data_IF_192893905637
#
_entry.id   IF_192893905637
#
_cell.length_a   1.000
_cell.length_b   1.000
_cell.length_c   1.000
_cell.angle_alpha   90.00
_cell.angle_beta   90.00
_cell.angle_gamma   90.00
#
_symmetry.space_group_name_H-M   'P 1'
#
loop_
_entity.id
_entity.type
_entity.pdbx_description
1 polymer ?
#
# COMPACT_ATOMS: atom_id res chain seq x y z
N UNK A 1 1.43 -10.27 48.40
CA UNK A 1 0.57 -9.57 46.71
C UNK A 1 1.31 -10.27 45.55
N UNK A 2 0.28 -11.07 44.94
CA UNK A 2 1.64 -11.42 43.93
C UNK A 2 1.19 -10.68 42.63
N UNK A 3 2.12 -10.34 41.89
CA UNK A 3 2.02 -9.46 41.20
C UNK A 3 1.78 -10.19 39.63
N UNK A 4 0.03 -10.56 39.36
CA UNK A 4 -0.28 -11.17 38.16
C UNK A 4 0.49 -10.38 36.98
N UNK A 5 1.76 -10.88 36.25
CA UNK A 5 2.21 -10.97 35.36
C UNK A 5 1.44 -11.65 33.94
N UNK A 6 0.26 -10.11 33.37
CA UNK A 6 -0.54 -10.36 32.22
C UNK A 6 0.51 -10.67 31.55
N UNK A 7 0.62 -11.97 31.06
CA UNK A 7 1.28 -12.82 30.16
C UNK A 7 0.63 -12.47 28.57
N UNK A 8 1.24 -11.59 28.20
CA UNK A 8 0.89 -10.63 26.84
C UNK A 8 0.76 -11.90 25.67
N UNK A 9 -0.62 -12.28 25.19
CA UNK A 9 -0.91 -12.81 24.16
C UNK A 9 -0.22 -12.92 22.91
N UNK A 10 0.97 -13.42 22.65
CA UNK A 10 1.50 -12.92 21.19
C UNK A 10 0.63 -13.60 20.29
N UNK A 11 0.51 -12.71 19.47
CA UNK A 11 -0.76 -13.28 18.47
C UNK A 11 1.04 -13.50 16.88
N UNK A 12 0.51 -14.86 16.61
CA UNK A 12 1.71 -15.60 15.83
C UNK A 12 1.23 -14.32 14.67
N UNK A 13 2.57 -13.99 13.58
CA UNK A 13 2.84 -13.68 12.45
C UNK A 13 1.68 -14.10 11.25
N UNK A 14 1.45 -14.88 11.16
CA UNK A 14 -0.01 -15.23 10.23
C UNK A 14 -1.27 -14.78 10.60
N UNK A 15 -1.29 -14.95 12.07
CA UNK A 15 -2.84 -14.59 12.33
C UNK A 15 -2.87 -12.74 11.89
N UNK A 16 -1.94 -12.19 12.72
CA UNK A 16 -1.57 -10.94 12.04
C UNK A 16 -1.38 -10.66 10.90
N UNK A 17 -0.97 -11.38 9.48
CA UNK A 17 -1.10 -11.34 8.33
C UNK A 17 -2.61 -11.73 7.51
N UNK A 18 -3.43 -12.36 8.45
CA UNK A 18 -4.52 -12.77 7.90
C UNK A 18 -5.66 -11.64 8.15
N UNK A 19 -5.71 -11.12 9.46
CA UNK A 19 -6.42 -9.72 10.08
C UNK A 19 -6.06 -8.54 8.79
N UNK A 20 -4.71 -8.69 8.38
CA UNK A 20 -4.35 -7.43 7.65
C UNK A 20 -5.34 -7.53 6.43
N UNK A 21 -5.13 -8.70 5.91
CA UNK A 21 -5.53 -9.22 4.46
C UNK A 21 -7.03 -8.82 4.65
N UNK A 22 -7.97 -10.27 5.69
CA UNK A 22 -9.38 -9.22 5.76
C UNK A 22 -9.89 -7.91 5.51
N UNK A 23 -8.88 -7.12 6.79
CA UNK A 23 -8.76 -5.60 6.28
C UNK A 23 -8.38 -5.40 5.21
N UNK A 24 -8.02 -5.51 4.09
CA UNK A 24 -7.56 -4.80 3.09
C UNK A 24 -8.94 -5.22 1.89
N UNK A 25 -9.35 -6.08 2.28
CA UNK A 25 -10.58 -7.16 1.54
C UNK A 25 -11.67 -5.86 1.71
N UNK A 26 -12.40 -5.65 2.70
CA UNK A 26 -13.07 -5.11 3.62
C UNK A 26 -13.50 -3.39 2.90
N UNK A 27 -11.80 -3.11 2.26
CA UNK A 27 -11.62 -1.51 1.95
C UNK A 27 -11.20 -0.67 3.20
N UNK A 28 -10.37 0.18 3.25
CA UNK A 28 -9.79 0.63 4.10
C UNK A 28 -9.93 2.56 4.08
N UNK A 29 -10.35 3.23 5.43
CA UNK A 29 -10.80 4.28 5.38
C UNK A 29 -11.86 5.12 4.38
N UNK A 30 -11.27 5.88 4.02
CA UNK A 30 -11.76 6.70 2.63
C UNK A 30 -11.98 6.18 1.42
N UNK A 31 -11.01 5.05 1.14
CA UNK A 31 -10.72 4.18 0.44
C UNK A 31 -9.91 4.58 -1.11
N UNK A 32 -9.20 5.85 -0.23
CA UNK A 32 -7.99 5.97 -0.99
C UNK A 32 -6.59 5.65 -1.07
N UNK A 33 -6.31 4.50 -0.37
CA UNK A 33 -4.97 3.95 0.15
C UNK A 33 -5.96 2.55 0.18
N UNK A 34 -5.16 1.73 -0.73
CA UNK A 34 -5.77 -0.07 -0.40
C UNK A 34 -4.47 -0.88 -0.08
N UNK A 35 -4.86 -2.06 0.20
CA UNK A 35 -3.56 -3.12 0.01
C UNK A 35 -3.99 -4.53 -0.33
N UNK A 36 -3.23 -5.55 -0.39
CA UNK A 36 -3.68 -6.66 -1.06
C UNK A 36 -2.35 -7.81 -1.35
N UNK A 37 -2.82 -9.03 -0.83
CA UNK A 37 -1.36 -10.16 -1.69
C UNK A 37 -1.05 -9.71 -2.76
N UNK A 38 0.34 -9.81 -3.02
CA UNK A 38 0.93 -10.19 -4.40
C UNK A 38 0.48 -10.75 -5.39
N UNK A 39 0.81 -12.44 -4.67
CA UNK A 39 0.46 -13.99 -4.86
C UNK A 39 -0.68 -14.47 -3.76
N UNK A 40 -1.68 -15.26 -4.45
CA UNK A 40 -2.16 -15.45 -3.95
C UNK A 40 -1.96 -17.33 -3.96
N UNK A 41 -1.16 -17.39 -4.05
CA UNK A 41 -0.43 -19.29 -4.04
C UNK A 41 1.21 -18.99 -2.92
N UNK A 42 1.35 -17.26 -2.28
CA UNK A 42 2.48 -17.93 -1.25
C UNK A 42 1.21 -17.70 0.03
N UNK A 43 1.43 -19.04 0.28
CA UNK A 43 1.30 -19.29 1.62
C UNK A 43 2.38 -18.48 3.11
N UNK A 44 2.86 -17.72 2.60
CA UNK A 44 4.19 -17.52 3.71
C UNK A 44 3.37 -15.66 3.91
N UNK A 45 2.79 -15.44 2.56
CA UNK A 45 2.16 -13.94 2.86
C UNK A 45 3.16 -12.89 2.89
N UNK A 46 4.33 -12.70 2.29
CA UNK A 46 5.22 -11.84 2.68
C UNK A 46 5.43 -10.87 1.32
N UNK A 47 4.76 -11.14 -0.04
CA UNK A 47 4.60 -9.90 -0.78
C UNK A 47 3.15 -9.65 -0.65
N UNK A 48 3.16 -8.16 -0.73
CA UNK A 48 2.01 -7.62 -0.45
C UNK A 48 2.16 -5.86 -1.53
N UNK A 49 0.98 -5.78 -2.21
CA UNK A 49 0.83 -4.87 -3.46
C UNK A 49 -0.19 -3.33 -2.51
N UNK A 50 0.47 -2.31 -2.14
CA UNK A 50 -0.15 -1.34 -1.50
C UNK A 50 -0.36 -0.43 -3.15
N UNK A 51 -1.47 0.08 -2.97
CA UNK A 51 -1.72 1.53 -3.63
C UNK A 51 -1.97 2.93 -2.75
N UNK A 52 -1.24 3.72 -3.28
CA UNK A 52 -2.03 4.99 -2.88
C UNK A 52 -2.48 6.17 -4.16
N UNK A 53 -4.06 6.84 -3.67
CA UNK A 53 -4.60 7.80 -4.65
C UNK A 53 -3.70 8.78 -3.97
N UNK A 54 -3.34 9.67 -5.10
CA UNK A 54 -2.33 10.52 -4.75
C UNK A 54 -3.41 12.16 -3.82
N UNK A 55 -3.32 12.72 -2.96
CA UNK A 55 -3.98 13.57 -2.39
C UNK A 55 -4.54 14.78 -3.09
N UNK A 56 -5.75 15.21 -3.06
CA UNK A 56 -6.09 16.57 -3.52
C UNK A 56 -4.93 17.97 -3.10
N UNK A 57 -5.26 18.72 -3.74
CA UNK A 57 -4.41 20.09 -3.38
C UNK A 57 -3.20 19.79 -3.92
N UNK A 58 -2.44 18.50 -4.27
CA UNK A 58 -0.64 18.17 -4.33
C UNK A 58 -0.27 18.37 -5.73
N UNK A 59 0.69 18.03 -5.55
CA UNK A 59 1.31 17.45 -7.00
C UNK A 59 0.67 15.90 -7.42
N UNK A 60 0.63 15.61 -6.37
CA UNK A 60 0.67 14.10 -6.57
C UNK A 60 -1.18 13.65 -6.62
N UNK A 61 -1.90 14.93 -6.81
CA UNK A 61 -3.60 14.91 -7.32
C UNK A 61 -3.78 13.89 -8.38
N UNK A 62 -5.20 13.00 -8.19
CA UNK A 62 -5.21 12.52 -10.02
C UNK A 62 -4.59 11.45 -10.04
N UNK A 63 -3.02 11.16 -9.46
CA UNK A 63 -2.05 9.65 -9.50
C UNK A 63 -2.22 8.96 -8.86
N UNK A 64 -2.16 7.49 -9.39
CA UNK A 64 -2.09 6.58 -8.54
C UNK A 64 -0.72 6.04 -8.39
N UNK A 65 -0.24 5.41 -6.96
CA UNK A 65 0.93 5.58 -6.88
C UNK A 65 0.78 3.54 -6.22
N UNK A 66 2.03 2.81 -7.03
CA UNK A 66 1.53 1.38 -6.77
C UNK A 66 2.98 0.99 -5.44
N UNK A 67 2.85 0.35 -4.71
CA UNK A 67 3.87 0.22 -3.64
C UNK A 67 3.90 -1.12 -3.74
N UNK A 68 5.45 -1.93 -3.10
CA UNK A 68 5.14 -3.48 -2.71
C UNK A 68 5.77 -2.97 -1.38
N UNK A 69 5.24 -4.03 -0.58
CA UNK A 69 5.32 -4.26 0.96
C UNK A 69 5.87 -5.93 1.08
N UNK A 70 7.17 -5.96 1.44
CA UNK A 70 7.42 -6.92 2.07
C UNK A 70 7.74 -7.46 3.52
N UNK A 71 6.97 -8.57 3.63
CA UNK A 71 6.52 -8.79 5.31
C UNK A 71 7.23 -9.98 5.82
N UNK A 72 8.78 -9.35 5.84
CA UNK A 72 10.10 -10.58 6.79
C UNK A 72 8.84 -11.51 7.54
N UNK A 73 10.05 -12.71 7.82
CA UNK A 73 9.77 -13.49 9.00
C UNK A 73 9.67 -13.26 10.35
N UNK A 74 9.86 -11.99 10.29
CA UNK A 74 10.06 -11.13 11.84
C UNK A 74 8.85 -10.23 12.20
N UNK A 75 8.01 -10.36 10.89
CA UNK A 75 6.69 -9.26 10.93
C UNK A 75 5.92 -9.95 12.34
N UNK A 76 5.53 -9.24 12.20
CA UNK A 76 5.33 -7.83 13.25
C UNK A 76 6.60 -7.25 14.16
N UNK A 77 7.41 -8.15 14.40
CA UNK A 77 8.75 -7.39 15.54
C UNK A 77 9.32 -6.19 14.56
N UNK A 78 9.67 -6.99 13.38
CA UNK A 78 10.57 -6.22 12.85
C UNK A 78 9.34 -5.27 11.19
N UNK A 79 10.03 -3.99 11.05
CA UNK A 79 9.07 -3.46 10.07
C UNK A 79 9.31 -4.13 8.57
N UNK A 80 8.21 -3.96 7.67
CA UNK A 80 8.04 -4.66 6.83
C UNK A 80 8.97 -4.04 5.54
N UNK A 81 9.64 -4.05 4.40
CA UNK A 81 10.01 -3.47 3.35
C UNK A 81 9.04 -3.10 2.42
N UNK A 82 9.46 -1.52 1.95
CA UNK A 82 8.54 -0.84 1.14
C UNK A 82 8.49 -0.06 0.20
N UNK A 83 8.48 -0.43 -1.04
CA UNK A 83 9.15 0.07 -2.11
C UNK A 83 8.20 0.36 -2.99
N UNK A 84 7.94 1.99 -3.80
CA UNK A 84 7.38 2.58 -4.72
C UNK A 84 7.62 1.46 -5.66
N UNK A 85 6.56 1.06 -6.70
CA UNK A 85 6.79 0.54 -7.95
C UNK A 85 6.91 1.88 -9.24
N UNK A 86 5.62 2.97 -8.75
CA UNK A 86 5.60 3.91 -9.70
C UNK A 86 6.97 5.25 -9.51
N UNK A 87 7.62 5.42 -10.45
CA UNK A 87 8.14 6.54 -9.84
C UNK A 87 7.83 7.90 -9.24
N UNK A 88 8.13 8.14 -8.29
CA UNK A 88 7.75 9.56 -7.21
C UNK A 88 9.59 9.94 -6.83
N UNK A 89 9.09 11.27 -6.74
CA UNK A 89 9.93 12.16 -6.09
C UNK A 89 9.67 12.86 -4.86
N UNK A 90 10.24 12.57 -3.60
CA UNK A 90 9.64 12.48 -1.98
C UNK A 90 11.20 12.23 -1.69
N UNK A 91 10.86 13.03 -0.25
CA UNK A 91 11.69 13.13 0.48
C UNK A 91 12.56 11.90 1.58
N UNK A 92 11.41 10.60 1.50
CA UNK A 92 11.88 9.75 1.98
C UNK A 92 11.85 8.59 1.02
N UNK A 93 11.78 8.33 -0.43
CA UNK A 93 11.89 7.72 -1.04
C UNK A 93 13.70 8.12 -1.84
N UNK A 94 14.26 6.80 -1.80
CA UNK A 94 15.20 6.69 -3.09
C UNK A 94 15.14 6.71 -4.53
N UNK A 95 15.19 7.93 -5.38
CA UNK A 95 14.36 8.22 -6.68
C UNK A 95 14.98 7.25 -8.07
N UNK A 96 16.18 6.31 -7.34
CA UNK A 96 16.32 5.54 -8.41
C UNK A 96 16.27 3.99 -7.66
N UNK A 97 16.17 3.55 -6.63
CA UNK A 97 15.30 2.08 -6.54
C UNK A 97 13.87 1.88 -5.79
N UNK A 98 13.13 3.04 -5.62
CA UNK A 98 11.77 3.42 -5.40
C UNK A 98 11.76 2.98 -3.77
N UNK A 99 13.03 2.55 -3.23
CA UNK A 99 13.37 1.75 -1.75
C UNK A 99 12.48 3.45 -0.88
N UNK A 100 11.55 3.00 0.35
CA UNK A 100 11.07 3.82 1.17
C UNK A 100 12.39 3.76 2.59
N UNK A 101 13.36 4.85 2.36
CA UNK A 101 14.49 4.78 3.74
C UNK A 101 13.82 5.12 4.76
N UNK A 102 14.35 4.04 5.84
CA UNK A 102 13.18 4.09 7.58
C UNK A 102 14.22 4.80 8.28
N UNK A 103 15.28 5.29 7.86
CA UNK A 103 16.01 6.70 8.68
C UNK A 103 15.39 8.45 8.52
N UNK A 104 14.52 7.96 7.04
CA UNK A 104 13.84 9.21 6.47
C UNK A 104 12.51 9.18 6.58
N UNK A 105 12.03 7.71 6.93
CA UNK A 105 10.81 7.84 7.43
C UNK A 105 10.23 7.41 8.54
N UNK A 106 9.57 8.40 9.68
CA UNK A 106 9.92 7.58 11.35
C UNK A 106 9.17 6.98 11.64
N UNK A 107 8.16 6.45 10.96
CA UNK A 107 7.60 5.35 11.58
C UNK A 107 8.00 3.95 11.48
N UNK A 108 9.04 3.93 10.39
CA UNK A 108 9.91 2.64 10.05
C UNK A 108 10.81 2.53 10.66
N UNK A 109 11.13 4.37 11.23
CA UNK A 109 12.72 4.11 12.26
C UNK A 109 12.73 3.87 13.59
N UNK A 110 11.06 4.38 14.18
CA UNK A 110 10.49 3.70 15.28
C UNK A 110 9.83 3.14 15.61
N UNK A 111 9.67 1.59 14.61
CA UNK A 111 8.59 0.55 14.51
C UNK A 111 8.08 0.46 15.68
N UNK A 112 6.41 -0.44 15.65
CA UNK A 112 6.19 -0.97 16.55
C UNK A 112 5.20 -1.73 16.42
N UNK A 113 5.17 -3.24 17.03
CA UNK A 113 4.52 -4.10 16.26
C UNK A 113 2.89 -3.92 16.39
N UNK A 114 2.71 -2.96 16.99
CA UNK A 114 1.08 -2.41 16.86
C UNK A 114 0.63 -1.82 15.78
N UNK A 115 1.90 -1.17 14.47
CA UNK A 115 1.65 -1.03 13.49
C UNK A 115 1.63 -2.09 12.28
N UNK A 116 0.64 -1.51 11.52
CA UNK A 116 0.17 -2.03 10.48
C UNK A 116 0.55 -1.99 8.75
N UNK A 117 0.41 -2.80 7.74
CA UNK A 117 0.59 -2.28 6.50
C UNK A 117 0.02 -0.89 6.06
N UNK A 118 -1.54 -0.55 6.61
CA UNK A 118 -2.56 0.41 6.97
C UNK A 118 -1.91 1.47 7.13
N UNK A 119 -1.03 1.69 8.50
CA UNK A 119 -0.68 2.82 9.00
C UNK A 119 0.41 3.30 8.39
N UNK A 120 1.52 2.70 7.54
CA UNK A 120 2.21 2.81 6.78
C UNK A 120 1.73 3.44 5.76
N UNK A 121 1.08 2.87 4.76
CA UNK A 121 0.16 3.49 3.34
C UNK A 121 -0.12 5.30 3.88
N UNK A 122 -1.11 5.04 4.77
CA UNK A 122 -1.64 6.42 5.25
C UNK A 122 -0.93 7.52 5.93
N UNK A 123 0.83 7.20 6.40
CA UNK A 123 1.89 7.67 6.46
C UNK A 123 2.35 8.33 5.89
N UNK A 124 2.70 7.29 4.95
CA UNK A 124 3.38 7.59 3.10
C UNK A 124 2.30 9.01 2.29
N UNK A 125 0.92 8.67 2.56
CA UNK A 125 0.21 9.43 2.20
C UNK A 125 -0.17 10.74 3.46
N UNK A 126 0.20 10.85 4.15
CA UNK A 126 1.00 12.50 5.05
C UNK A 126 1.45 13.13 4.48
N UNK A 127 2.99 12.16 4.58
CA UNK A 127 4.24 12.96 3.58
C UNK A 127 4.30 13.22 2.70
N UNK A 128 2.86 12.70 1.76
CA UNK A 128 2.94 13.26 0.53
C UNK A 128 2.45 14.63 0.64
N UNK A 129 1.22 14.90 1.53
CA UNK A 129 0.60 16.11 1.96
C UNK A 129 1.67 17.32 2.39
N UNK A 130 2.98 16.66 2.97
CA UNK A 130 3.85 17.40 3.52
C UNK A 130 4.38 18.83 3.34
N UNK A 131 4.44 20.02 3.71
CA UNK A 131 4.93 21.11 2.58
C UNK A 131 6.23 20.65 1.67
N UNK A 132 7.07 20.07 2.06
CA UNK A 132 8.37 19.47 1.30
C UNK A 132 7.83 18.90 -0.09
N UNK A 133 6.70 17.40 0.45
CA UNK A 133 6.84 16.93 -0.94
C UNK A 133 5.56 17.53 -1.97
N UNK A 134 4.64 18.17 -1.22
CA UNK A 134 3.38 18.29 -1.66
C UNK A 134 3.31 19.33 -3.21
N UNK A 135 4.39 20.12 -3.59
CA UNK A 135 4.97 20.80 -4.31
C UNK A 135 5.90 20.11 -5.22
N UNK A 136 6.65 18.92 -5.31
CA UNK A 136 8.12 18.43 -5.61
C UNK A 136 7.58 18.23 -7.12
N UNK A 137 8.42 18.63 -7.87
CA UNK A 137 7.97 18.12 -9.54
C UNK A 137 8.14 16.48 -9.50
N UNK A 138 7.31 16.29 -9.93
CA UNK A 138 6.99 14.74 -10.23
C UNK A 138 7.60 14.61 -11.47
N UNK A 139 8.11 13.13 -12.12
CA UNK A 139 8.30 12.16 -12.91
C UNK A 139 6.33 12.38 -13.69
N UNK A 140 6.92 12.36 -15.46
CA UNK A 140 5.69 11.86 -15.96
C UNK A 140 5.00 10.76 -15.57
N UNK A 141 3.95 10.86 -15.54
CA UNK A 141 3.02 9.71 -14.54
C UNK A 141 2.94 8.81 -15.55
N UNK A 142 2.65 7.35 -15.01
CA UNK A 142 2.95 6.01 -15.54
C UNK A 142 4.39 5.44 -15.45
N UNK A 143 5.34 6.21 -15.32
CA UNK A 143 6.54 5.72 -15.02
C UNK A 143 6.67 4.74 -14.19
N UNK A 144 6.87 3.54 -14.24
CA UNK A 144 7.01 2.24 -13.32
C UNK A 144 8.32 2.10 -13.67
N UNK A 145 9.25 1.75 -12.25
CA UNK A 145 10.45 1.48 -12.07
C UNK A 145 10.67 0.05 -12.83
N UNK A 146 9.58 -0.85 -12.64
CA UNK A 146 9.49 -2.28 -13.50
C UNK A 146 8.69 -2.46 -14.38
N UNK A 147 8.83 -3.02 -15.50
CA UNK A 147 7.50 -2.67 -16.93
C UNK A 147 6.81 -3.74 -16.30
N UNK A 148 5.95 -3.77 -15.04
CA UNK A 148 5.11 -4.89 -14.89
C UNK A 148 4.34 -4.70 -14.45
N UNK A 149 3.21 -3.81 -14.97
CA UNK A 149 2.29 -3.45 -14.23
C UNK A 149 0.84 -4.94 -14.38
N UNK A 150 0.70 -4.86 -13.17
CA UNK A 150 -0.77 -5.68 -13.04
C UNK A 150 -2.07 -5.29 -13.44
N UNK A 151 -2.69 -5.80 -14.70
CA UNK A 151 -3.73 -5.05 -15.56
C UNK A 151 -5.06 -4.92 -14.48
N UNK A 152 -4.78 -5.51 -13.62
CA UNK A 152 -6.27 -5.87 -12.51
C UNK A 152 -6.48 -4.76 -12.26
N UNK A 153 -5.60 -3.63 -11.56
CA UNK A 153 -5.53 -2.58 -10.24
C UNK A 153 -6.34 -1.13 -11.64
N UNK A 154 -6.05 -1.05 -12.91
CA UNK A 154 -6.67 -0.26 -13.93
C UNK A 154 -8.23 -0.41 -14.22
N UNK A 155 -8.57 -1.81 -14.20
CA UNK A 155 -9.61 -2.46 -14.28
C UNK A 155 -10.34 -2.14 -13.57
N UNK A 156 -10.21 -2.02 -12.47
CA UNK A 156 -11.09 -1.88 -11.25
C UNK A 156 -11.63 -0.11 -10.99
N UNK A 157 -10.71 1.05 -11.64
CA UNK A 157 -10.68 1.95 -11.64
C UNK A 157 -11.15 3.06 -12.52
N UNK A 158 -11.11 2.47 -14.03
CA UNK A 158 -11.59 3.12 -15.31
C UNK A 158 -13.01 2.42 -15.22
N UNK A 159 -13.71 2.51 -13.86
CA UNK A 159 -14.97 1.82 -13.83
C UNK A 159 -16.01 2.85 -13.49
N UNK A 160 -15.87 4.11 -13.64
CA UNK A 160 -17.21 5.23 -13.99
C UNK A 160 -16.63 6.61 -14.18
N UNK A 161 -17.04 6.88 -15.55
CA UNK A 161 -18.08 8.24 -15.51
C UNK A 161 -17.94 8.80 -17.40
N UNK A 162 -19.48 8.54 -17.16
CA UNK A 162 -20.00 9.21 -18.96
C UNK A 162 -19.77 8.85 -19.96
N UNK A 163 -21.26 7.94 -20.43
CA UNK A 163 -22.14 8.39 -21.49
C UNK A 163 -21.62 8.04 -23.22
N UNK A 164 -21.90 7.02 -23.68
CA UNK A 164 -23.09 6.90 -25.03
C UNK A 164 -23.49 5.05 -25.67
N UNK A 165 -24.95 5.09 -25.06
CA UNK A 165 -25.38 4.28 -25.70
C UNK A 165 -25.08 2.98 -26.22
N UNK A 166 -25.53 1.78 -25.85
CA UNK A 166 -26.20 0.55 -26.43
C UNK A 166 -25.49 -0.42 -27.56
N UNK A 167 -25.15 -1.77 -26.97
CA UNK A 167 -26.14 -2.67 -27.64
C UNK A 167 -25.59 -4.19 -27.22
N UNK A 168 -26.08 -4.73 -26.69
CA UNK A 168 -25.43 -6.71 -26.93
C UNK A 168 -24.47 -6.51 -26.03
N UNK A 169 -24.82 -7.12 -24.88
CA UNK A 169 -24.56 -8.30 -23.67
C UNK A 169 -23.15 -8.69 -23.87
N UNK A 170 -22.36 -8.51 -22.65
CA UNK A 170 -21.89 -9.33 -21.96
C UNK A 170 -21.79 -9.22 -20.58
N UNK A 171 -22.05 -10.65 -20.24
CA UNK A 171 -22.34 -11.35 -18.50
C UNK A 171 -21.05 -10.97 -17.51
N UNK A 172 -20.86 -9.62 -17.03
CA UNK A 172 -19.76 -9.78 -15.93
C UNK A 172 -20.08 -10.84 -14.68
N UNK A 173 -19.71 -12.00 -14.62
CA UNK A 173 -19.65 -12.75 -13.63
C UNK A 173 -17.65 -13.27 -13.47
N UNK A 174 -17.61 -12.24 -11.96
CA UNK A 174 -16.41 -12.72 -11.28
C UNK A 174 -15.29 -14.05 -11.84
N UNK A 175 -14.44 -13.38 -11.61
CA UNK A 175 -12.86 -13.73 -11.18
C UNK A 175 -11.78 -13.02 -10.05
N UNK A 176 -13.06 -13.84 -9.02
CA UNK A 176 -12.16 -14.12 -7.97
C UNK A 176 -11.42 -15.77 -8.00
N UNK A 177 -10.16 -15.47 -8.18
CA UNK A 177 -10.20 -17.70 -8.25
C UNK A 177 -9.17 -17.51 -7.13
#
# INVERSE_FOLDING_TARGET
>A
MGSEGSSRVVVPRNFRLLEELERGEKGIGDGTVSYGMDDADDVYMQSWTGTIIGPPNTVHEGRIYQLKLFCGKDYPDNPPSVRFQTRINMSCVNQETGVVEPSLFPMLAAWKREYTMEDILMQLKKEMMSPQNRKLAQPSEGQVLNSQMNATVICLWTGNEDGRVEQKGIVLRCCIL
#
